data_IF_854014785685
#
_entry.id   IF_854014785685
#
_cell.length_a   1.000
_cell.length_b   1.000
_cell.length_c   1.000
_cell.angle_alpha   90.00
_cell.angle_beta   90.00
_cell.angle_gamma   90.00
#
_symmetry.space_group_name_H-M   'P 1'
#
loop_
_entity.id
_entity.type
_entity.pdbx_description
1 polymer ?
#
# COMPACT_ATOMS: atom_id res chain seq x y z
N UNK A 1 14.39 4.28 -64.55
CA UNK A 1 13.43 3.41 -63.82
C UNK A 1 14.00 2.67 -62.35
N UNK A 2 15.38 2.34 -62.28
CA UNK A 2 15.96 1.61 -61.66
C UNK A 2 16.44 2.17 -60.36
N UNK A 3 16.79 3.29 -60.19
CA UNK A 3 17.73 3.85 -58.94
C UNK A 3 15.76 4.14 -57.83
N UNK A 4 14.58 5.24 -58.97
CA UNK A 4 13.17 5.25 -57.94
C UNK A 4 12.80 4.10 -57.26
N UNK A 5 12.96 2.98 -57.84
CA UNK A 5 12.36 1.60 -57.51
C UNK A 5 13.50 1.25 -56.30
N UNK A 6 15.08 1.52 -55.96
CA UNK A 6 15.14 1.36 -54.82
C UNK A 6 15.18 1.81 -53.78
N UNK A 7 15.16 3.37 -54.51
CA UNK A 7 15.23 4.48 -53.04
C UNK A 7 13.38 3.98 -52.14
N UNK A 8 12.95 3.78 -53.25
CA UNK A 8 11.63 3.35 -52.35
C UNK A 8 11.57 2.24 -52.07
N UNK A 9 12.09 1.16 -51.65
CA UNK A 9 12.72 -0.16 -51.64
C UNK A 9 13.17 0.20 -50.24
N UNK A 10 14.04 0.70 -50.32
CA UNK A 10 15.22 1.49 -49.02
C UNK A 10 14.32 1.85 -48.20
N UNK A 11 13.22 3.00 -48.53
CA UNK A 11 12.22 3.79 -47.61
C UNK A 11 11.60 3.02 -47.02
N UNK A 12 11.03 1.88 -47.84
CA UNK A 12 10.34 0.79 -47.29
C UNK A 12 10.60 -0.13 -45.94
N UNK A 13 11.75 -0.03 -46.24
CA UNK A 13 12.52 -0.78 -45.21
C UNK A 13 12.92 -0.25 -44.18
N UNK A 14 13.06 1.22 -44.26
CA UNK A 14 13.11 2.00 -42.81
C UNK A 14 12.10 2.38 -42.40
N UNK A 15 11.01 2.37 -43.01
CA UNK A 15 9.82 2.52 -42.02
C UNK A 15 9.11 1.20 -41.34
N UNK A 16 9.84 0.39 -41.86
CA UNK A 16 9.97 -1.31 -41.49
C UNK A 16 10.14 -1.30 -40.22
N UNK A 17 11.73 -0.87 -39.86
CA UNK A 17 12.64 -1.16 -39.29
C UNK A 17 12.21 0.15 -37.72
N UNK A 18 11.45 1.09 -38.31
CA UNK A 18 11.34 2.35 -37.53
C UNK A 18 10.06 1.60 -36.64
N UNK A 19 8.79 0.83 -36.81
CA UNK A 19 8.08 0.14 -36.05
C UNK A 19 8.44 -0.99 -35.18
N UNK A 20 9.56 -0.91 -34.03
CA UNK A 20 9.54 -1.40 -32.87
C UNK A 20 8.40 -1.42 -32.64
N UNK A 21 7.90 -2.85 -32.51
CA UNK A 21 6.78 -3.01 -31.15
C UNK A 21 7.33 -2.37 -29.77
N UNK A 22 6.20 -1.59 -29.28
CA UNK A 22 6.59 -1.13 -27.98
C UNK A 22 6.61 -2.08 -27.01
N UNK A 23 7.40 -2.24 -26.46
CA UNK A 23 7.63 -3.37 -25.49
C UNK A 23 7.08 -3.18 -24.31
N UNK A 24 5.65 -3.44 -23.89
CA UNK A 24 4.94 -3.43 -23.31
C UNK A 24 5.06 -4.13 -21.48
N UNK A 25 5.53 -3.15 -20.76
CA UNK A 25 5.85 -3.45 -19.58
C UNK A 25 5.42 -5.17 -19.54
N UNK A 26 6.04 -6.01 -18.69
CA UNK A 26 5.42 -7.35 -18.01
C UNK A 26 4.65 -7.34 -16.69
N UNK A 27 5.55 -6.00 -15.70
CA UNK A 27 5.28 -6.12 -14.44
C UNK A 27 5.05 -4.66 -14.17
N UNK A 28 4.20 -4.52 -13.41
CA UNK A 28 3.90 -3.19 -13.29
C UNK A 28 3.56 -3.02 -11.57
N UNK A 29 4.94 -2.30 -10.58
CA UNK A 29 4.84 -2.07 -9.35
C UNK A 29 4.07 -1.02 -8.94
N UNK A 30 2.83 -0.29 -7.97
CA UNK A 30 2.56 0.77 -7.60
C UNK A 30 2.76 0.63 -6.37
N UNK A 31 3.46 1.29 -5.38
CA UNK A 31 3.66 1.70 -4.28
C UNK A 31 3.40 2.47 -3.90
N UNK A 32 2.44 2.82 -2.68
CA UNK A 32 2.20 3.80 -1.70
C UNK A 32 2.31 3.89 -0.74
N UNK A 33 2.84 5.12 -0.09
CA UNK A 33 3.34 5.03 1.28
C UNK A 33 2.46 6.04 1.80
N UNK A 34 1.47 5.14 2.93
CA UNK A 34 1.06 5.95 3.57
C UNK A 34 1.58 7.31 4.34
N UNK A 35 1.33 8.63 4.68
CA UNK A 35 1.48 9.22 5.44
C UNK A 35 2.47 9.75 5.10
N UNK A 36 3.24 9.46 3.49
CA UNK A 36 4.84 10.43 2.76
C UNK A 36 4.65 11.62 2.79
N UNK A 37 4.23 12.60 3.00
CA UNK A 37 3.84 13.73 2.54
C UNK A 37 5.16 14.42 1.94
N UNK A 38 4.51 15.04 0.67
CA UNK A 38 5.76 15.28 0.03
C UNK A 38 6.77 16.31 0.74
N UNK A 39 7.10 17.23 1.60
CA UNK A 39 7.42 18.08 2.24
C UNK A 39 8.24 17.22 2.99
N UNK A 40 7.75 16.03 3.61
CA UNK A 40 8.92 15.24 4.52
C UNK A 40 9.62 14.37 3.56
N UNK A 41 9.65 13.75 2.35
CA UNK A 41 10.29 13.66 0.84
C UNK A 41 10.80 14.60 1.05
N UNK A 42 11.02 15.97 0.57
CA UNK A 42 12.31 16.66 0.03
C UNK A 42 12.91 16.92 1.15
N UNK A 43 12.42 17.07 2.35
CA UNK A 43 13.18 17.71 3.19
C UNK A 43 14.39 16.85 3.96
N UNK A 44 13.98 15.10 3.48
CA UNK A 44 15.07 13.94 3.60
C UNK A 44 15.48 13.11 2.65
N UNK A 45 15.17 13.83 1.49
CA UNK A 45 15.80 13.45 0.35
C UNK A 45 17.36 13.70 0.26
N UNK A 46 17.79 14.68 0.82
CA UNK A 46 19.38 14.55 0.96
C UNK A 46 20.04 13.40 1.36
N UNK A 47 19.44 12.56 2.32
CA UNK A 47 19.92 11.84 3.45
C UNK A 47 19.24 10.24 3.38
N UNK A 48 18.52 10.12 1.65
CA UNK A 48 18.12 9.08 1.41
C UNK A 48 18.87 8.17 1.15
N UNK A 49 18.61 6.72 0.93
CA UNK A 49 19.56 5.77 0.62
C UNK A 49 18.91 4.47 0.63
N UNK A 50 19.42 3.27 -0.24
CA UNK A 50 18.60 2.48 -0.66
C UNK A 50 17.43 2.65 -1.53
N UNK A 51 16.16 2.06 -1.81
CA UNK A 51 15.43 2.62 -2.90
C UNK A 51 14.99 3.68 -3.05
N UNK A 52 14.63 4.31 -1.73
CA UNK A 52 14.35 6.09 -2.15
C UNK A 52 15.81 6.55 -3.02
N UNK A 53 16.78 6.53 -2.65
CA UNK A 53 18.06 7.06 -3.52
C UNK A 53 17.91 6.66 -5.09
N UNK A 54 17.63 5.21 -4.89
CA UNK A 54 18.08 4.43 -6.01
C UNK A 54 16.64 5.08 -7.13
N UNK A 55 15.11 5.49 -6.69
CA UNK A 55 14.34 5.84 -7.13
C UNK A 55 14.17 7.50 -7.43
N UNK A 56 15.22 8.29 -6.64
CA UNK A 56 15.70 9.78 -7.04
C UNK A 56 16.55 9.83 -7.94
N UNK A 57 17.30 8.83 -8.11
CA UNK A 57 18.23 8.92 -9.21
C UNK A 57 18.36 8.03 -10.62
N UNK A 58 17.62 7.71 -10.74
CA UNK A 58 17.38 6.59 -11.91
C UNK A 58 15.70 7.27 -12.18
N UNK A 59 14.64 7.47 -12.00
CA UNK A 59 13.28 7.53 -12.00
C UNK A 59 12.96 9.17 -12.33
N UNK A 60 11.86 9.48 -12.19
CA UNK A 60 11.24 10.95 -12.41
C UNK A 60 10.41 11.25 -11.87
N UNK A 61 10.34 12.19 -10.99
CA UNK A 61 9.73 12.97 -9.86
C UNK A 61 8.82 13.88 -10.57
N UNK A 62 7.66 14.02 -10.11
CA UNK A 62 7.06 14.75 -9.78
C UNK A 62 6.38 15.50 -8.81
N UNK A 63 7.03 16.33 -9.19
CA UNK A 63 7.04 17.66 -7.34
C UNK A 63 6.13 18.38 -7.39
N UNK A 64 4.93 18.46 -8.53
CA UNK A 64 3.90 18.92 -8.45
C UNK A 64 2.54 18.19 -8.65
N UNK A 65 2.57 17.53 -8.04
CA UNK A 65 1.37 16.36 -8.18
C UNK A 65 0.25 16.49 -6.87
N UNK A 66 -0.47 17.29 -7.02
CA UNK A 66 -1.63 17.29 -6.13
C UNK A 66 -2.89 16.10 -6.04
N UNK A 67 -3.32 16.33 -4.67
CA UNK A 67 -4.84 15.51 -4.77
C UNK A 67 -5.98 16.89 -4.49
N UNK A 68 -6.87 16.63 -5.39
CA UNK A 68 -7.63 17.53 -5.52
C UNK A 68 -9.05 17.18 -4.40
N UNK A 69 -8.38 16.39 -3.29
CA UNK A 69 -10.09 15.93 -2.60
C UNK A 69 -9.73 16.50 -1.27
N UNK A 70 -10.26 17.22 -0.25
CA UNK A 70 -10.13 17.49 1.11
C UNK A 70 -9.48 16.58 1.68
N UNK A 71 -10.26 15.33 1.80
CA UNK A 71 -9.91 14.58 3.13
C UNK A 71 -9.71 13.36 2.84
N UNK A 72 -8.01 13.47 3.04
CA UNK A 72 -7.14 12.62 2.82
C UNK A 72 -7.04 11.55 4.20
N UNK A 73 -7.64 10.53 4.30
CA UNK A 73 -7.49 9.45 5.01
C UNK A 73 -7.34 8.28 4.30
N UNK A 74 -7.12 7.27 4.66
CA UNK A 74 -6.16 6.11 4.45
C UNK A 74 -7.73 5.58 2.80
N UNK A 75 -8.57 5.07 3.28
CA UNK A 75 -9.86 4.78 2.43
C UNK A 75 -9.75 5.68 1.06
N UNK A 76 -10.20 6.93 1.29
CA UNK A 76 -10.34 7.61 0.07
C UNK A 76 -9.22 8.09 -0.17
N UNK A 77 -8.01 8.35 -0.20
CA UNK A 77 -6.79 8.62 -0.15
C UNK A 77 -6.32 7.81 -1.42
N UNK A 78 -6.08 6.53 -0.74
CA UNK A 78 -5.73 4.83 -1.70
C UNK A 78 -6.96 4.88 -2.68
N UNK A 79 -7.91 4.97 -2.62
CA UNK A 79 -8.79 5.30 -3.40
C UNK A 79 -8.76 6.26 -5.04
N UNK A 80 -8.29 7.09 -4.61
CA UNK A 80 -8.12 8.31 -5.21
C UNK A 80 -6.57 7.86 -5.94
N UNK A 81 -5.75 7.05 -5.38
CA UNK A 81 -4.47 6.52 -6.23
C UNK A 81 -4.77 5.49 -6.88
N UNK A 82 -5.63 4.49 -6.64
CA UNK A 82 -6.03 3.52 -7.57
C UNK A 82 -7.00 3.86 -9.12
N UNK A 83 -7.86 4.68 -8.18
CA UNK A 83 -8.98 5.49 -9.55
C UNK A 83 -8.86 6.77 -10.35
N UNK A 84 -7.82 7.18 -9.78
CA UNK A 84 -8.48 8.93 -10.56
C UNK A 84 -9.68 9.70 -10.30
N UNK A 85 -10.13 8.71 -9.27
CA UNK A 85 -11.63 9.52 -9.37
C UNK A 85 -11.66 10.42 -7.87
N UNK A 86 -12.54 11.13 -7.97
CA UNK A 86 -13.48 11.62 -6.43
C UNK A 86 -13.98 10.72 -5.69
N UNK A 87 -13.46 10.46 -4.21
CA UNK A 87 -14.21 9.98 -3.59
C UNK A 87 -15.55 10.24 -3.05
N UNK A 88 -15.67 10.91 -3.08
CA UNK A 88 -17.17 11.40 -2.51
C UNK A 88 -18.08 10.97 -3.71
N UNK A 89 -18.39 11.15 -5.43
CA UNK A 89 -19.01 10.12 -5.97
C UNK A 89 -19.23 8.77 -5.55
N UNK A 90 -18.21 8.32 -5.70
CA UNK A 90 -17.50 6.81 -5.06
C UNK A 90 -18.58 6.50 -4.15
N UNK A 91 -19.01 7.24 -3.08
CA UNK A 91 -19.21 7.04 -1.55
C UNK A 91 -18.70 6.87 -0.67
N UNK A 92 -16.72 7.16 -0.79
CA UNK A 92 -15.84 6.71 -0.13
C UNK A 92 -15.47 7.87 0.67
N UNK A 93 -16.18 8.94 1.87
CA UNK A 93 -16.07 10.27 2.17
C UNK A 93 -15.07 9.99 3.58
N UNK A 94 -14.46 9.06 3.81
CA UNK A 94 -13.44 8.77 4.73
C UNK A 94 -13.41 7.00 5.70
N UNK A 95 -12.46 6.69 6.28
CA UNK A 95 -12.12 5.73 6.73
C UNK A 95 -13.83 4.80 7.16
N UNK A 96 -14.30 5.75 8.58
CA UNK A 96 -15.32 5.65 9.03
C UNK A 96 -16.17 6.62 8.69
N UNK A 97 -17.56 6.49 8.82
CA UNK A 97 -18.76 8.04 8.67
C UNK A 97 -19.96 7.34 9.40
N UNK A 98 -20.78 8.01 9.66
CA UNK A 98 -22.03 7.83 10.18
C UNK A 98 -23.13 7.93 8.58
N UNK A 99 -23.71 7.00 8.55
CA UNK A 99 -24.89 6.76 7.70
C UNK A 99 -26.39 6.99 8.37
N UNK A 100 -26.74 8.32 8.37
CA UNK A 100 -27.75 9.06 8.32
C UNK A 100 -28.91 8.56 8.37
N UNK A 101 -28.86 7.49 7.25
CA UNK A 101 -30.35 6.94 6.74
C UNK A 101 -30.60 5.64 7.60
N UNK A 102 -29.19 4.79 7.80
CA UNK A 102 -29.52 3.62 8.51
C UNK A 102 -28.72 3.59 9.89
N UNK A 103 -28.50 4.79 10.29
CA UNK A 103 -28.56 5.16 11.81
C UNK A 103 -27.59 4.50 12.15
N UNK A 104 -26.04 4.07 11.53
CA UNK A 104 -25.29 3.31 11.97
C UNK A 104 -23.90 3.53 11.59
N UNK A 105 -22.97 3.61 12.08
CA UNK A 105 -21.44 3.55 12.17
C UNK A 105 -21.28 2.14 10.54
N UNK A 106 -20.53 3.22 9.22
CA UNK A 106 -19.98 2.55 8.23
C UNK A 106 -18.63 2.32 8.12
N UNK A 107 -17.93 1.43 7.70
CA UNK A 107 -16.40 1.08 7.42
C UNK A 107 -16.33 1.39 6.23
N UNK A 108 -15.46 1.49 5.16
CA UNK A 108 -14.76 2.34 4.09
C UNK A 108 -15.45 0.99 3.37
N UNK A 109 -14.58 -0.21 3.66
CA UNK A 109 -14.35 -1.57 2.94
C UNK A 109 -15.43 -2.95 4.03
N UNK A 110 -16.46 -2.77 4.72
CA UNK A 110 -17.56 -3.48 5.22
C UNK A 110 -17.92 -3.74 4.29
N UNK A 111 -18.82 -5.35 4.35
CA UNK A 111 -19.29 -5.92 2.95
C UNK A 111 -19.42 -7.39 4.16
N UNK A 112 -21.38 -6.95 4.75
CA UNK A 112 -21.80 -8.24 5.81
C UNK A 112 -21.87 -9.30 5.06
N UNK A 113 -21.95 -9.22 3.33
CA UNK A 113 -22.24 -10.34 2.54
C UNK A 113 -21.00 -11.23 2.49
N UNK A 114 -19.56 -11.11 3.08
CA UNK A 114 -18.05 -12.18 2.76
C UNK A 114 -17.87 -12.14 4.33
N UNK A 115 -16.88 -13.03 4.27
CA UNK A 115 -16.29 -13.35 5.07
C UNK A 115 -14.36 -13.42 4.84
N UNK A 116 -13.84 -13.11 6.29
CA UNK A 116 -12.27 -13.28 6.06
C UNK A 116 -12.37 -14.75 6.12
N UNK A 117 -11.48 -15.79 5.16
CA UNK A 117 -10.79 -16.92 4.99
C UNK A 117 -10.57 -17.44 6.12
N UNK A 118 -9.61 -16.70 7.04
CA UNK A 118 -9.25 -17.69 8.92
C UNK A 118 -9.77 -17.21 9.72
N UNK A 119 -10.59 -15.89 9.42
CA UNK A 119 -11.00 -15.78 10.72
C UNK A 119 -12.65 -15.24 10.30
N UNK A 120 -14.28 -16.03 10.52
CA UNK A 120 -15.05 -15.33 9.60
C UNK A 120 -15.78 -13.80 10.29
N UNK A 121 -15.16 -13.55 11.64
CA UNK A 121 -15.64 -12.29 11.97
C UNK A 121 -15.61 -11.18 11.19
N UNK A 122 -15.02 -11.18 10.38
CA UNK A 122 -14.33 -9.77 9.46
C UNK A 122 -14.75 -9.73 7.98
N UNK A 123 -15.15 -8.91 7.41
CA UNK A 123 -15.92 -8.78 6.44
C UNK A 123 -16.43 -7.43 5.65
N UNK A 124 -14.60 -7.75 4.74
CA UNK A 124 -14.54 -6.53 3.85
C UNK A 124 -13.84 -7.33 2.39
N UNK A 125 -14.72 -6.21 1.64
CA UNK A 125 -14.67 -6.31 0.03
C UNK A 125 -14.69 -5.10 -0.34
N UNK A 126 -14.69 -4.87 -1.54
CA UNK A 126 -14.97 -3.63 -2.79
C UNK A 126 -15.87 -3.26 -2.78
N UNK A 127 -17.00 -3.79 -2.13
CA UNK A 127 -18.54 -4.11 -3.03
C UNK A 127 -19.27 -2.48 -2.94
N UNK A 128 -18.94 -1.95 -1.51
CA UNK A 128 -19.16 -0.36 -1.06
C UNK A 128 -18.79 0.76 -2.13
N UNK A 129 -17.67 0.66 -2.92
CA UNK A 129 -17.45 1.49 -3.91
C UNK A 129 -17.84 1.41 -5.11
N UNK A 130 -18.36 3.07 -5.63
CA UNK A 130 -19.25 3.38 -6.99
C UNK A 130 -17.65 3.72 -7.48
N UNK A 131 -17.21 2.81 -8.41
CA UNK A 131 -15.85 2.97 -9.20
C UNK A 131 -14.95 1.62 -9.71
N UNK A 132 -14.12 2.10 -10.56
CA UNK A 132 -13.16 0.69 -10.83
C UNK A 132 -11.73 1.75 -10.45
N UNK A 133 -10.83 0.52 -11.08
CA UNK A 133 -9.58 1.11 -10.62
C UNK A 133 -8.35 0.56 -11.41
N UNK A 134 -7.21 1.07 -11.83
CA UNK A 134 -6.34 0.79 -12.85
C UNK A 134 -6.13 -1.41 -12.98
N UNK A 135 -6.09 -1.47 -12.24
CA UNK A 135 -6.42 -3.13 -11.60
C UNK A 135 -7.62 -3.48 -12.85
N UNK A 136 -9.30 -3.02 -12.41
CA UNK A 136 -9.90 -3.51 -13.06
C UNK A 136 -9.90 -3.35 -15.00
N UNK A 137 -9.18 -1.90 -15.03
CA UNK A 137 -8.84 -2.02 -16.51
C UNK A 137 -8.28 -2.15 -17.40
N UNK A 138 -6.47 -2.58 -16.65
CA UNK A 138 -5.68 -3.17 -16.64
C UNK A 138 -6.45 -5.07 -17.18
N UNK A 139 -7.48 -5.74 -16.00
CA UNK A 139 -8.28 -6.57 -16.57
C UNK A 139 -8.88 -7.01 -17.98
N UNK A 140 -9.55 -5.12 -18.06
CA UNK A 140 -10.48 -5.35 -19.52
C UNK A 140 -9.36 -5.02 -20.53
N UNK A 141 -8.70 -4.66 -20.39
CA UNK A 141 -8.13 -4.74 -22.07
C UNK A 141 -6.79 -5.56 -22.07
N UNK A 142 -6.77 -6.71 -20.90
CA UNK A 142 -6.07 -8.12 -20.79
C UNK A 142 -6.21 -8.61 -19.84
N UNK A 143 -7.35 -9.33 -20.08
CA UNK A 143 -7.94 -10.31 -19.50
C UNK A 143 -7.08 -11.59 -18.82
N UNK A 144 -5.92 -11.67 -19.35
CA UNK A 144 -4.77 -12.48 -19.20
C UNK A 144 -3.77 -12.09 -17.94
N UNK A 145 -3.71 -10.48 -17.77
CA UNK A 145 -2.65 -10.28 -16.27
C UNK A 145 -3.61 -10.49 -15.41
N UNK A 146 -2.89 -10.28 -14.00
CA UNK A 146 -3.13 -10.91 -12.82
C UNK A 146 -2.81 -9.63 -11.98
N UNK A 147 -3.11 -9.16 -11.11
CA UNK A 147 -3.61 -8.03 -10.25
C UNK A 147 -3.94 -8.36 -8.96
N UNK A 148 -2.60 -7.93 -7.85
CA UNK A 148 -2.63 -8.18 -6.87
C UNK A 148 -2.41 -6.95 -6.16
N UNK A 149 -3.03 -7.32 -4.90
CA UNK A 149 -3.06 -6.14 -3.93
C UNK A 149 -2.43 -6.48 -2.67
N UNK A 150 -1.33 -5.69 -1.80
CA UNK A 150 -1.00 -5.99 -0.94
C UNK A 150 -0.37 -5.01 0.45
N UNK A 151 -1.11 -4.94 1.52
CA UNK A 151 -1.07 -4.21 2.71
C UNK A 151 -1.14 -4.51 3.94
N UNK A 152 -0.71 -3.76 5.09
CA UNK A 152 -0.99 -3.92 6.17
C UNK A 152 -2.11 -3.76 6.55
N UNK A 153 -3.05 -2.53 6.04
CA UNK A 153 -4.10 -2.14 5.64
C UNK A 153 -5.20 -2.58 5.11
N UNK A 154 -6.53 -3.63 5.23
CA UNK A 154 -7.28 -3.90 4.20
C UNK A 154 -8.07 -2.71 3.52
N UNK A 155 -8.31 -2.26 4.02
CA UNK A 155 -8.84 -0.99 3.00
C UNK A 155 -7.90 -0.29 1.92
N UNK A 156 -6.36 -0.21 2.20
CA UNK A 156 -5.91 0.15 1.29
C UNK A 156 -5.27 -0.84 0.22
N UNK A 157 -5.22 -1.89 0.33
CA UNK A 157 -4.78 -3.19 -0.28
C UNK A 157 -5.89 -3.12 -0.96
N UNK A 158 -7.42 -3.12 -0.96
CA UNK A 158 -8.96 -3.11 -1.35
C UNK A 158 -8.83 -2.03 -2.19
N UNK A 159 -8.83 -0.98 -2.06
CA UNK A 159 -8.98 0.14 -2.25
C UNK A 159 -8.19 0.51 -3.36
N UNK A 160 -6.74 -0.27 -3.67
CA UNK A 160 -5.97 0.17 -4.71
C UNK A 160 -6.33 -1.30 -5.55
N UNK A 161 -6.64 -2.21 -5.70
CA UNK A 161 -6.88 -3.40 -6.21
C UNK A 161 -7.53 -3.24 -7.31
N UNK A 162 -8.38 -2.46 -6.87
CA UNK A 162 -10.03 -2.19 -7.28
C UNK A 162 -10.75 -3.57 -7.23
N UNK A 163 -12.01 -3.44 -7.97
CA UNK A 163 -12.92 -4.76 -7.77
C UNK A 163 -13.15 -5.87 -8.29
N UNK A 164 -12.09 -6.18 -8.86
CA UNK A 164 -11.64 -7.54 -9.76
C UNK A 164 -10.73 -8.00 -9.75
N UNK A 165 -9.55 -7.89 -8.99
CA UNK A 165 -7.83 -7.98 -8.55
C UNK A 165 -8.26 -9.99 -8.45
N UNK A 166 -6.73 -10.28 -8.66
CA UNK A 166 -6.86 -12.21 -8.85
C UNK A 166 -6.69 -12.29 -7.32
N UNK A 167 -6.35 -11.28 -6.53
CA UNK A 167 -6.25 -11.25 -4.58
C UNK A 167 -6.38 -9.53 -4.38
N UNK A 168 -6.86 -9.39 -2.99
CA UNK A 168 -6.34 -8.69 -2.26
C UNK A 168 -6.27 -8.91 -0.61
N UNK A 169 -4.82 -8.45 -0.11
CA UNK A 169 -4.17 -9.34 0.55
C UNK A 169 -4.03 -8.29 1.85
N UNK A 170 -4.01 -8.41 3.05
CA UNK A 170 -3.90 -7.71 4.40
C UNK A 170 -3.52 -8.39 5.87
N UNK A 171 -2.78 -7.21 6.71
CA UNK A 171 -2.89 -8.23 7.40
C UNK A 171 -3.58 -8.49 8.81
N UNK A 172 -4.08 -9.44 9.03
CA UNK A 172 -4.96 -9.24 10.37
C UNK A 172 -4.44 -9.14 11.73
N UNK A 173 -4.94 -9.03 12.65
CA UNK A 173 -4.36 -8.79 14.31
C UNK A 173 -4.21 -10.54 14.69
N UNK A 174 -4.31 -11.20 14.08
CA UNK A 174 -3.70 -13.07 14.65
C UNK A 174 -2.25 -13.11 14.23
N UNK A 175 -1.67 -12.07 13.33
CA UNK A 175 -0.58 -12.28 12.78
C UNK A 175 -0.18 -13.04 11.64
N UNK A 176 -1.42 -13.04 10.54
CA UNK A 176 -1.09 -13.30 9.11
C UNK A 176 -2.01 -12.91 8.36
N UNK A 177 -1.04 -12.93 7.47
CA UNK A 177 -2.31 -12.20 6.02
C UNK A 177 -3.03 -12.83 5.39
N UNK A 178 -4.17 -12.00 4.81
CA UNK A 178 -5.21 -12.70 4.85
C UNK A 178 -6.01 -12.40 3.27
N UNK A 179 -7.43 -12.89 3.20
CA UNK A 179 -8.40 -12.17 2.04
C UNK A 179 -9.45 -12.49 2.84
N UNK A 180 -11.01 -12.23 2.24
CA UNK A 180 -11.83 -12.55 2.13
C UNK A 180 -12.37 -13.73 0.83
N UNK A 181 -13.86 -14.10 1.17
CA UNK A 181 -14.25 -14.88 -0.12
C UNK A 181 -15.33 -14.36 -1.18
N UNK A 182 -15.05 -12.65 -1.08
CA UNK A 182 -15.18 -12.06 -2.27
C UNK A 182 -14.12 -12.52 -3.67
N UNK A 183 -12.43 -12.33 -2.95
CA UNK A 183 -11.84 -12.45 -3.92
C UNK A 183 -11.08 -13.80 -4.13
N UNK A 184 -11.59 -15.27 -3.44
CA UNK A 184 -11.17 -16.27 -3.71
C UNK A 184 -11.84 -17.13 -2.55
N UNK A 185 -11.70 -18.41 -2.79
CA UNK A 185 -12.63 -19.78 -2.37
C UNK A 185 -11.71 -20.11 -1.20
N UNK A 186 -10.61 -20.05 -1.39
CA UNK A 186 -9.87 -20.75 -0.56
C UNK A 186 -8.62 -19.94 -0.67
N UNK A 187 -7.79 -20.33 0.44
CA UNK A 187 -6.34 -19.25 0.95
C UNK A 187 -5.58 -20.46 -0.09
N UNK A 188 -4.34 -19.53 -0.62
CA UNK A 188 -3.39 -20.13 -1.56
C UNK A 188 -2.33 -20.64 -0.74
N UNK A 189 -2.21 -21.60 -0.98
CA UNK A 189 -1.03 -22.38 -0.47
C UNK A 189 0.26 -22.09 -0.21
N UNK A 190 0.43 -20.89 -1.60
CA UNK A 190 2.30 -20.05 -1.03
C UNK A 190 1.58 -19.27 -0.05
N UNK A 191 0.12 -18.92 0.38
CA UNK A 191 0.08 -17.71 1.31
C UNK A 191 -0.24 -18.65 3.14
N UNK A 192 -0.15 -19.66 2.48
CA UNK A 192 -0.30 -20.37 3.93
C UNK A 192 1.01 -20.54 4.43
N UNK A 193 1.81 -21.09 3.32
CA UNK A 193 3.37 -20.89 3.74
C UNK A 193 4.67 -19.87 3.91
N UNK A 194 3.48 -18.94 3.25
CA UNK A 194 4.42 -17.83 3.86
C UNK A 194 4.04 -17.17 5.63
N UNK A 195 2.87 -17.69 5.71
CA UNK A 195 2.25 -16.94 7.26
C UNK A 195 2.91 -17.75 7.77
N UNK A 196 3.38 -19.32 7.98
CA UNK A 196 3.75 -19.99 8.47
C UNK A 196 5.35 -19.66 9.12
N UNK A 197 5.82 -18.76 8.18
CA UNK A 197 6.81 -18.60 7.96
C UNK A 197 7.18 -16.86 8.03
N UNK A 198 6.20 -16.09 8.83
CA UNK A 198 6.30 -14.66 9.38
C UNK A 198 6.89 -14.70 10.54
N UNK A 199 6.98 -15.87 11.36
CA UNK A 199 7.53 -15.88 12.46
C UNK A 199 7.13 -14.37 13.81
N UNK A 200 5.96 -13.49 13.23
CA UNK A 200 5.73 -12.48 14.47
C UNK A 200 6.09 -12.52 15.48
N UNK A 201 5.86 -13.42 16.27
CA UNK A 201 5.98 -13.19 18.12
C UNK A 201 7.82 -13.56 18.36
N UNK A 202 8.56 -13.76 17.39
CA UNK A 202 10.10 -13.96 16.77
C UNK A 202 10.57 -12.45 17.16
N UNK A 203 10.04 -11.27 16.67
CA UNK A 203 9.74 -10.32 17.02
C UNK A 203 9.83 -9.67 18.78
N UNK A 204 9.59 -10.15 19.78
CA UNK A 204 8.98 -9.97 20.81
C UNK A 204 10.09 -8.78 21.63
N UNK A 205 11.48 -9.37 21.18
CA UNK A 205 12.71 -9.13 21.71
C UNK A 205 13.82 -8.13 20.99
N UNK A 206 12.64 -7.83 20.07
CA UNK A 206 13.55 -7.19 19.02
C UNK A 206 12.80 -5.25 19.25
N UNK A 207 14.05 -4.55 18.50
CA UNK A 207 13.90 -3.35 19.66
C UNK A 207 14.56 -2.75 17.66
N UNK A 208 13.29 -1.44 17.78
CA UNK A 208 13.52 -0.09 17.07
C UNK A 208 14.53 0.88 17.25
N UNK A 209 15.55 0.90 17.17
CA UNK A 209 16.52 2.05 16.56
C UNK A 209 16.78 2.48 15.32
N UNK A 210 16.90 4.38 15.73
CA UNK A 210 18.06 4.58 14.35
C UNK A 210 19.28 3.83 13.98
N UNK A 211 19.03 3.94 12.51
CA UNK A 211 20.35 3.50 11.99
C UNK A 211 21.26 4.82 11.30
N UNK A 212 20.41 6.01 11.76
CA UNK A 212 20.85 7.24 11.23
C UNK A 212 22.40 7.86 11.64
N UNK A 213 23.62 7.99 11.33
CA UNK A 213 24.66 9.08 11.96
C UNK A 213 24.07 9.68 13.06
N UNK A 214 24.91 10.13 14.40
CA UNK A 214 23.85 11.06 14.82
C UNK A 214 24.02 12.60 14.50
N UNK A 215 25.08 13.06 13.73
CA UNK A 215 24.97 14.11 13.19
C UNK A 215 23.69 14.47 12.02
N UNK A 216 23.80 13.66 11.24
CA UNK A 216 22.90 13.92 10.09
C UNK A 216 21.41 13.96 11.01
N UNK A 217 21.12 12.55 12.15
CA UNK A 217 20.04 12.55 13.07
C UNK A 217 19.06 14.41 13.23
N UNK A 218 20.56 14.90 13.97
CA UNK A 218 20.50 16.13 14.85
C UNK A 218 20.34 17.49 13.71
N UNK A 219 20.52 17.49 12.17
CA UNK A 219 20.46 18.28 11.22
C UNK A 219 19.00 18.10 11.12
N UNK A 220 18.66 16.59 10.62
CA UNK A 220 17.15 16.58 9.42
C UNK A 220 16.13 16.43 10.83
N UNK A 221 16.26 16.35 12.07
CA UNK A 221 15.21 15.72 13.00
C UNK A 221 14.82 16.70 13.94
N UNK A 222 13.76 16.84 15.02
CA UNK A 222 14.37 17.67 16.47
C UNK A 222 14.79 16.61 17.96
N UNK A 223 14.67 16.58 18.54
CA UNK A 223 14.66 15.94 19.71
C UNK A 223 14.37 14.92 19.59
N UNK A 224 14.84 13.62 19.92
CA UNK A 224 13.66 11.95 20.17
C UNK A 224 12.82 12.11 21.23
N UNK A 225 12.63 13.37 22.20
CA UNK A 225 11.60 13.63 23.11
C UNK A 225 10.65 14.84 22.53
N UNK A 226 9.30 14.73 21.88
CA UNK A 226 8.80 15.57 20.99
C UNK A 226 7.09 15.94 21.62
N UNK A 227 6.65 17.18 21.49
CA UNK A 227 5.67 16.85 22.58
C UNK A 227 4.41 16.50 21.63
N UNK A 228 4.94 16.71 20.55
CA UNK A 228 3.61 16.53 19.91
C UNK A 228 3.74 14.69 19.14
N UNK A 229 4.66 14.07 19.88
CA UNK A 229 4.20 12.78 19.52
C UNK A 229 3.22 12.19 20.58
N UNK A 230 2.49 11.24 20.18
CA UNK A 230 1.19 10.56 20.84
C UNK A 230 2.01 9.10 21.70
N UNK A 231 1.77 9.10 22.93
CA UNK A 231 1.92 8.46 23.49
C UNK A 231 0.49 7.69 23.79
N UNK A 232 0.48 6.90 22.48
CA UNK A 232 -0.52 5.78 22.42
C UNK A 232 -0.63 4.98 24.08
N UNK A 233 0.06 5.29 24.93
CA UNK A 233 -0.28 3.99 25.82
C UNK A 233 0.00 4.82 26.99
N UNK A 234 -0.31 5.74 27.49
CA UNK A 234 -0.44 6.51 28.86
C UNK A 234 -0.65 5.41 30.09
N UNK A 235 -0.96 4.61 30.28
CA UNK A 235 -1.17 3.55 30.78
C UNK A 235 0.56 2.59 31.21
N UNK A 236 0.92 2.49 30.24
CA UNK A 236 2.19 1.40 30.02
C UNK A 236 3.70 1.93 30.50
N UNK A 237 3.76 3.11 31.09
CA UNK A 237 5.37 3.81 30.91
C UNK A 237 5.93 3.84 29.80
N UNK A 238 5.16 3.22 28.20
CA UNK A 238 5.81 3.53 26.86
C UNK A 238 6.57 4.34 26.56
N UNK A 239 7.29 4.81 26.35
CA UNK A 239 7.70 6.31 25.85
C UNK A 239 8.32 6.21 24.45
N UNK A 240 7.65 7.15 23.80
CA UNK A 240 7.91 7.36 22.25
C UNK A 240 9.42 7.14 21.91
N UNK A 241 9.92 7.23 22.70
CA UNK A 241 11.53 7.52 22.39
C UNK A 241 12.79 6.19 22.01
N UNK A 242 13.57 6.74 21.10
CA UNK A 242 14.18 5.16 20.89
C UNK A 242 14.88 5.07 22.04
N UNK A 243 15.10 3.19 22.64
CA UNK A 243 14.91 2.49 21.78
C UNK A 243 13.41 2.08 22.18
N UNK A 244 12.73 1.74 20.65
CA UNK A 244 11.00 1.12 20.51
C UNK A 244 11.13 -0.10 20.35
N UNK A 245 10.74 -0.57 21.61
CA UNK A 245 10.78 -2.25 21.98
C UNK A 245 8.72 -2.93 21.88
N UNK A 246 8.77 -4.16 22.35
CA UNK A 246 7.61 -4.53 23.08
C UNK A 246 7.87 -4.61 24.32
N UNK A 247 7.00 -4.31 25.12
CA UNK A 247 6.79 -4.69 26.83
C UNK A 247 6.60 -6.17 26.93
N UNK A 248 7.58 -6.11 27.91
CA UNK A 248 7.22 -7.72 28.89
C UNK A 248 5.94 -7.86 28.93
N UNK A 249 5.08 -7.16 29.63
CA UNK A 249 4.18 -7.75 30.06
C UNK A 249 2.76 -7.80 28.75
N UNK A 250 3.06 -7.79 27.67
CA UNK A 250 2.56 -7.70 26.50
C UNK A 250 2.00 -9.07 26.25
N UNK A 251 0.63 -9.78 26.37
CA UNK A 251 0.55 -10.74 25.51
C UNK A 251 0.51 -11.26 23.95
N UNK A 252 0.67 -12.39 23.39
CA UNK A 252 0.75 -12.66 22.19
C UNK A 252 -0.22 -11.88 21.13
N UNK A 253 -1.06 -11.78 21.54
CA UNK A 253 -2.23 -11.01 20.88
C UNK A 253 -1.98 -9.59 20.72
N UNK A 254 -1.44 -8.99 21.87
CA UNK A 254 -1.07 -7.87 21.75
C UNK A 254 0.31 -7.23 20.86
N UNK A 255 1.00 -8.46 20.96
CA UNK A 255 2.29 -7.87 20.07
C UNK A 255 2.29 -8.34 18.38
N UNK A 256 0.90 -9.21 18.65
CA UNK A 256 0.87 -9.41 16.87
C UNK A 256 -0.29 -8.27 16.79
N UNK A 257 -0.73 -7.69 17.37
CA UNK A 257 -1.55 -6.27 17.33
C UNK A 257 -0.49 -5.24 16.63
N UNK A 258 0.68 -4.81 18.09
CA UNK A 258 1.33 -3.46 17.85
C UNK A 258 2.96 -3.46 16.78
N UNK A 259 3.16 -4.86 16.22
CA UNK A 259 3.88 -5.09 15.30
C UNK A 259 3.19 -4.50 13.90
N UNK A 260 2.58 -4.34 13.51
CA UNK A 260 1.65 -3.25 12.43
C UNK A 260 2.00 -1.94 12.91
N UNK A 261 2.68 -1.24 13.87
CA UNK A 261 3.05 -0.19 13.94
C UNK A 261 4.62 -0.13 14.01
N UNK A 262 5.18 -1.21 13.34
CA UNK A 262 6.71 -1.24 13.52
C UNK A 262 7.20 -1.49 12.18
N UNK A 263 8.54 -0.78 12.24
CA UNK A 263 9.27 -1.16 10.71
C UNK A 263 9.23 -2.47 10.01
N UNK A 264 9.30 -3.41 10.85
CA UNK A 264 9.02 -5.12 10.46
C UNK A 264 7.95 -5.30 9.56
N UNK A 265 6.86 -4.10 9.93
CA UNK A 265 5.45 -4.66 9.15
C UNK A 265 5.96 -4.46 7.97
N UNK A 266 6.64 -2.87 7.73
CA UNK A 266 6.61 -2.95 6.46
C UNK A 266 7.43 -3.89 5.54
N UNK A 267 9.12 -4.35 5.84
CA UNK A 267 9.30 -5.35 5.53
C UNK A 267 8.85 -6.58 4.99
N UNK A 268 7.60 -6.69 5.54
CA UNK A 268 6.59 -7.85 5.38
C UNK A 268 5.87 -7.76 4.41
N UNK A 269 5.50 -6.41 4.08
CA UNK A 269 4.51 -5.98 3.73
C UNK A 269 4.94 -6.25 2.52
N UNK A 270 6.23 -5.44 2.05
CA UNK A 270 7.14 -5.88 0.40
C UNK A 270 7.47 -7.46 0.33
#
# INVERSE_FOLDING_TARGET
MGTIKKAFLLLLILLLVACKPEQKPRLVVVISVDHLAYFAYDHYRPVFTGGFKWLDDHGTSFDNAHHEHGYCSTGPGHFVLGSGLHPGPAGIIGNNWYDRVNKKDVYCVEDPEVNELDIPANHMSYNKVNGTSYGDWLKAVSPKSKVYGVSCKDRASIMMSGKNPDLALWYNWRGSFTTTDYYTDVIPEWLIDFNENLNILGYRDSVWTTDLDPQLLAEYTHGDSFYGESDRFEKTNYSPVFPIGFEAEWDDAKVRNEIASRPWMDRMTL
#
